data_IF_038313837240
#
_entry.id   IF_038313837240
#
_cell.length_a   1.000
_cell.length_b   1.000
_cell.length_c   1.000
_cell.angle_alpha   90.00
_cell.angle_beta   90.00
_cell.angle_gamma   90.00
#
_symmetry.space_group_name_H-M   'P 1'
#
loop_
_entity.id
_entity.type
_entity.pdbx_description
1 polymer ?
#
# COMPACT_ATOMS: atom_id res chain seq x y z
N UNK A 1 34.87 -38.45 -0.95
CA UNK A 1 35.00 -38.07 -1.98
C UNK A 1 35.81 -36.46 -2.30
N UNK A 2 36.74 -36.36 -2.72
CA UNK A 2 37.45 -34.76 -2.74
C UNK A 2 36.16 -33.94 -2.86
N UNK A 3 36.70 -32.51 -2.36
CA UNK A 3 35.54 -31.43 -2.51
C UNK A 3 35.96 -30.83 -3.98
N UNK A 4 34.29 -30.65 -4.76
CA UNK A 4 34.81 -30.90 -6.21
C UNK A 4 35.55 -28.99 -6.21
N UNK A 5 35.21 -27.76 -5.47
CA UNK A 5 35.71 -26.95 -5.99
C UNK A 5 37.10 -26.62 -5.41
N UNK A 6 37.96 -27.67 -4.86
CA UNK A 6 39.22 -27.35 -4.78
C UNK A 6 40.06 -27.93 -6.02
N UNK A 7 39.53 -28.46 -7.00
CA UNK A 7 39.48 -29.03 -8.52
C UNK A 7 38.96 -28.02 -9.42
N UNK A 8 38.17 -27.48 -8.89
CA UNK A 8 37.51 -26.56 -10.63
C UNK A 8 38.08 -25.51 -10.37
N UNK A 9 37.94 -24.49 -11.71
CA UNK A 9 38.56 -23.05 -11.47
C UNK A 9 37.11 -21.99 -10.88
N UNK A 10 37.76 -21.08 -10.61
CA UNK A 10 36.51 -20.52 -9.89
C UNK A 10 35.82 -19.88 -10.38
N UNK A 11 35.67 -19.80 -11.66
CA UNK A 11 34.76 -19.05 -12.88
C UNK A 11 33.62 -20.11 -12.74
N UNK A 12 33.98 -21.58 -12.43
CA UNK A 12 32.87 -22.78 -12.94
C UNK A 12 32.38 -22.55 -11.52
N UNK A 13 33.44 -22.69 -10.37
CA UNK A 13 32.92 -22.40 -8.89
C UNK A 13 31.56 -22.22 -8.72
N UNK A 14 31.52 -20.78 -9.52
CA UNK A 14 30.79 -19.45 -9.38
C UNK A 14 29.60 -19.35 -10.34
N UNK A 15 29.75 -20.20 -11.22
CA UNK A 15 28.66 -20.88 -12.21
C UNK A 15 27.71 -21.27 -11.55
N UNK A 16 28.75 -22.62 -10.98
CA UNK A 16 27.50 -23.71 -10.35
C UNK A 16 26.98 -23.06 -9.46
N UNK A 17 27.49 -22.47 -8.50
CA UNK A 17 26.72 -21.83 -7.36
C UNK A 17 25.28 -20.83 -7.49
N UNK A 18 25.77 -20.24 -9.04
CA UNK A 18 24.74 -19.58 -9.83
C UNK A 18 22.85 -20.06 -10.14
N UNK A 19 23.19 -21.44 -9.50
CA UNK A 19 22.23 -22.46 -9.73
C UNK A 19 21.13 -22.73 -8.50
N UNK A 20 21.93 -22.20 -7.27
CA UNK A 20 21.59 -22.49 -6.01
C UNK A 20 20.44 -21.12 -5.63
N UNK A 21 19.42 -21.44 -5.34
CA UNK A 21 18.55 -20.78 -4.26
C UNK A 21 19.39 -19.88 -3.04
N UNK A 22 18.56 -18.59 -2.67
CA UNK A 22 19.20 -18.07 -1.53
C UNK A 22 19.89 -18.22 -0.11
N UNK A 23 18.42 -19.11 -0.02
CA UNK A 23 18.11 -20.43 1.14
C UNK A 23 19.57 -21.01 1.37
N UNK A 24 20.10 -22.20 -0.02
CA UNK A 24 21.24 -23.06 -0.26
C UNK A 24 22.25 -22.26 -0.43
N UNK A 25 22.57 -21.00 -0.89
CA UNK A 25 23.81 -20.43 -0.86
C UNK A 25 24.08 -19.84 0.34
N UNK A 26 23.25 -19.35 1.27
CA UNK A 26 23.71 -19.22 2.66
C UNK A 26 23.65 -20.59 3.81
N UNK A 27 22.86 -21.73 3.13
CA UNK A 27 23.51 -22.85 3.98
C UNK A 27 24.52 -23.38 3.39
N UNK A 28 25.04 -23.27 2.11
CA UNK A 28 26.46 -23.97 1.94
C UNK A 28 27.58 -23.06 2.82
N UNK A 29 27.14 -21.93 2.74
CA UNK A 29 28.57 -21.32 3.31
C UNK A 29 29.04 -21.47 4.41
N UNK A 30 28.56 -22.34 5.12
CA UNK A 30 28.93 -23.21 6.37
C UNK A 30 29.37 -24.30 6.30
N UNK A 31 29.80 -24.82 5.01
CA UNK A 31 30.29 -26.56 5.09
C UNK A 31 31.69 -26.41 4.89
N UNK A 32 32.25 -25.44 4.50
CA UNK A 32 33.71 -25.36 4.35
C UNK A 32 34.25 -23.59 4.28
N UNK A 33 35.94 -23.63 4.59
CA UNK A 33 36.23 -22.08 4.36
C UNK A 33 36.37 -22.01 3.04
N UNK A 34 36.74 -22.84 1.99
CA UNK A 34 36.34 -22.41 0.64
C UNK A 34 35.20 -22.05 0.15
N UNK A 35 34.13 -22.46 0.73
CA UNK A 35 32.71 -22.52 -0.28
C UNK A 35 32.30 -21.17 1.18
N UNK A 36 32.80 -21.29 2.04
CA UNK A 36 32.53 -19.27 3.07
C UNK A 36 33.52 -18.56 1.81
N UNK A 37 34.79 -18.56 1.55
CA UNK A 37 34.89 -17.70 0.70
C UNK A 37 34.37 -17.78 -0.95
N UNK A 38 33.92 -18.72 -1.33
CA UNK A 38 33.65 -18.67 -2.64
C UNK A 38 31.99 -17.62 -2.53
N UNK A 39 30.87 -18.09 -1.22
CA UNK A 39 30.09 -17.76 -1.44
C UNK A 39 30.06 -15.95 -1.26
N UNK A 40 30.73 -15.91 -0.42
CA UNK A 40 31.38 -14.30 0.19
C UNK A 40 31.50 -13.60 -1.49
N UNK A 41 31.60 -14.19 -2.37
CA UNK A 41 32.39 -13.39 -3.57
C UNK A 41 30.46 -12.97 -4.14
N UNK A 42 30.72 -11.40 -4.79
CA UNK A 42 29.27 -10.56 -5.21
C UNK A 42 28.89 -11.32 -6.36
N UNK A 43 29.74 -12.23 -6.97
CA UNK A 43 29.39 -12.84 -8.54
C UNK A 43 28.32 -14.15 -8.14
N UNK A 44 28.45 -14.93 -7.41
CA UNK A 44 27.59 -15.87 -6.40
C UNK A 44 26.30 -14.97 -6.12
N UNK A 45 25.88 -14.55 -5.94
CA UNK A 45 24.81 -14.15 -4.80
C UNK A 45 24.39 -13.06 -6.30
N UNK A 46 24.99 -12.22 -7.21
CA UNK A 46 24.83 -11.76 -8.17
C UNK A 46 23.61 -12.34 -9.12
N UNK A 47 23.88 -13.70 -9.61
CA UNK A 47 23.09 -14.65 -10.54
C UNK A 47 21.52 -14.73 -9.80
N UNK A 48 21.81 -15.10 -8.32
CA UNK A 48 21.14 -15.35 -7.51
C UNK A 48 19.79 -14.19 -7.51
N UNK A 49 20.08 -12.92 -7.05
CA UNK A 49 19.63 -11.77 -6.88
C UNK A 49 18.58 -11.63 -8.80
N UNK A 50 19.48 -12.15 -9.97
CA UNK A 50 18.95 -12.09 -11.03
C UNK A 50 18.10 -13.16 -11.74
N UNK A 51 18.49 -14.28 -11.17
CA UNK A 51 17.73 -15.39 -11.76
C UNK A 51 16.05 -15.61 -10.85
N UNK A 52 15.50 -14.82 -9.76
CA UNK A 52 14.71 -14.82 -9.16
C UNK A 52 13.14 -14.30 -10.17
N UNK A 53 12.68 -15.02 -11.35
CA UNK A 53 11.79 -14.94 -12.12
C UNK A 53 11.38 -15.76 -13.35
N UNK A 54 10.14 -16.52 -13.22
CA UNK A 54 9.13 -16.45 -12.86
C UNK A 54 8.23 -17.74 -12.59
N UNK A 55 8.61 -18.78 -12.46
CA UNK A 55 7.80 -20.17 -12.05
C UNK A 55 8.12 -20.93 -10.91
N UNK A 56 9.06 -20.43 -9.83
CA UNK A 56 9.29 -21.42 -8.81
C UNK A 56 9.11 -20.12 -7.77
N UNK A 57 8.70 -20.80 -6.80
CA UNK A 57 8.31 -19.99 -5.00
C UNK A 57 9.92 -19.21 -4.72
N UNK A 58 10.59 -19.16 -5.84
CA UNK A 58 11.76 -17.94 -4.59
C UNK A 58 11.44 -16.49 -4.18
N UNK A 59 12.04 -15.90 -3.52
CA UNK A 59 11.65 -14.86 -2.83
C UNK A 59 11.83 -14.01 -3.79
N UNK A 60 11.36 -13.24 -4.40
CA UNK A 60 12.06 -12.13 -5.16
C UNK A 60 12.74 -10.77 -4.76
N UNK A 61 14.02 -10.23 -5.00
CA UNK A 61 14.41 -9.97 -3.71
C UNK A 61 14.92 -8.39 -4.43
N UNK A 62 15.02 -8.60 -6.05
CA UNK A 62 14.96 -7.08 -5.99
C UNK A 62 13.29 -6.02 -6.12
N UNK A 63 13.28 -5.08 -5.25
CA UNK A 63 12.53 -3.79 -5.42
C UNK A 63 11.53 -3.69 -6.18
N UNK A 64 11.82 -3.80 -7.73
CA UNK A 64 11.41 -3.50 -8.69
C UNK A 64 10.65 -5.14 -9.45
N UNK A 65 10.13 -6.14 -8.33
CA UNK A 65 9.70 -7.24 -8.96
C UNK A 65 8.58 -7.52 -9.16
N UNK A 66 7.41 -6.01 -9.23
CA UNK A 66 6.26 -5.91 -9.16
C UNK A 66 5.84 -5.81 -11.00
N UNK A 67 4.46 -6.11 -11.03
CA UNK A 67 3.82 -6.84 -11.96
C UNK A 67 3.71 -5.30 -13.06
N UNK A 68 4.35 -5.55 -14.30
CA UNK A 68 4.53 -4.69 -15.22
C UNK A 68 2.97 -3.85 -15.75
N UNK A 69 2.62 -2.64 -15.23
CA UNK A 69 1.45 -1.98 -15.52
C UNK A 69 1.69 -1.53 -16.49
N UNK A 70 0.58 -1.69 -17.77
CA UNK A 70 0.22 -1.00 -19.07
C UNK A 70 0.65 0.81 -19.02
N UNK A 71 1.32 1.23 -19.93
CA UNK A 71 1.65 2.56 -19.47
C UNK A 71 0.44 3.67 -20.26
N UNK A 72 -0.36 3.35 -20.72
CA UNK A 72 -2.17 3.61 -20.84
C UNK A 72 -2.12 4.21 -19.47
N UNK A 73 -2.31 3.59 -18.87
CA UNK A 73 -2.94 3.27 -17.39
C UNK A 73 -2.12 4.33 -16.68
N UNK A 74 -1.12 3.87 -16.54
CA UNK A 74 -0.13 4.54 -15.73
C UNK A 74 0.31 5.96 -15.73
N UNK A 75 0.01 6.24 -16.96
CA UNK A 75 -0.26 7.93 -17.55
C UNK A 75 -1.35 8.53 -17.21
N UNK A 76 -2.47 7.72 -17.72
CA UNK A 76 -4.13 8.48 -17.09
C UNK A 76 -4.24 8.19 -15.48
N UNK A 77 -3.38 7.35 -14.25
CA UNK A 77 -3.53 7.87 -13.13
C UNK A 77 -2.30 8.71 -12.97
N UNK A 78 -0.92 9.25 -13.54
CA UNK A 78 -0.22 10.29 -12.92
C UNK A 78 -0.99 11.70 -13.35
N UNK A 79 -1.95 11.62 -14.82
CA UNK A 79 -2.45 12.72 -15.12
C UNK A 79 -3.91 12.91 -13.76
N UNK A 80 -4.53 11.88 -13.51
CA UNK A 80 -5.47 11.64 -12.56
C UNK A 80 -4.95 12.60 -11.32
N UNK A 81 -4.10 11.67 -10.65
CA UNK A 81 -3.19 12.48 -9.46
C UNK A 81 -2.66 13.77 -9.51
N UNK A 82 -2.38 13.94 -10.48
CA UNK A 82 -1.47 15.62 -10.50
C UNK A 82 -2.68 16.86 -10.25
N UNK A 83 -4.07 16.42 -11.42
CA UNK A 83 -5.04 16.80 -11.33
C UNK A 83 -5.70 16.58 -9.70
N UNK A 84 -5.81 16.10 -8.93
CA UNK A 84 -6.30 16.03 -7.20
C UNK A 84 -5.51 16.80 -6.66
N UNK A 85 -4.23 16.20 -6.72
CA UNK A 85 -3.11 17.11 -5.98
C UNK A 85 -2.86 18.89 -6.26
N UNK A 86 -3.11 19.49 -7.14
CA UNK A 86 -3.11 20.47 -7.35
C UNK A 86 -4.29 21.38 -6.76
N UNK A 87 -6.18 19.98 -6.78
CA UNK A 87 -6.75 20.92 -6.15
C UNK A 87 -6.99 21.03 -4.88
N UNK A 88 -6.11 19.89 -3.90
CA UNK A 88 -5.68 19.64 -2.88
C UNK A 88 -4.58 20.99 -2.02
N UNK A 89 -3.66 21.02 -2.94
CA UNK A 89 -2.86 22.34 -2.35
C UNK A 89 -3.41 23.38 -2.81
N UNK A 90 -4.35 24.17 -3.60
CA UNK A 90 -4.97 24.96 -4.02
C UNK A 90 -5.99 25.31 -2.15
N UNK A 91 -6.38 24.37 -2.30
CA UNK A 91 -7.64 24.45 -1.40
C UNK A 91 -6.81 24.79 0.49
N UNK A 92 -5.61 23.69 0.08
CA UNK A 92 -4.54 24.47 1.82
C UNK A 92 -4.12 25.34 2.02
N UNK A 93 -3.88 26.07 1.06
CA UNK A 93 -2.84 26.81 1.13
C UNK A 93 -4.00 28.17 1.74
N UNK A 94 -5.25 28.11 0.83
CA UNK A 94 -6.36 29.05 1.60
C UNK A 94 -6.45 29.18 3.26
N UNK A 95 -6.06 28.00 4.04
CA UNK A 95 -6.40 27.59 5.51
C UNK A 95 -4.86 27.94 6.10
N UNK A 96 -3.73 27.64 5.62
CA UNK A 96 -2.29 28.18 6.44
C UNK A 96 -1.36 27.87 5.45
N UNK A 97 0.00 28.07 6.16
CA UNK A 97 1.40 28.33 5.66
C UNK A 97 2.03 26.87 5.96
N UNK A 98 1.25 25.66 5.66
CA UNK A 98 2.14 24.83 5.63
C UNK A 98 2.17 23.48 4.71
N UNK A 99 3.40 24.09 3.58
CA UNK A 99 4.14 23.37 2.39
C UNK A 99 4.97 22.26 2.99
N UNK A 100 3.33 21.19 3.52
CA UNK A 100 3.88 19.81 3.50
C UNK A 100 3.85 18.55 2.35
N UNK A 101 3.29 19.63 1.42
CA UNK A 101 3.67 18.56 0.24
C UNK A 101 4.73 18.68 -0.39
N UNK A 102 5.91 17.73 -0.53
CA UNK A 102 7.12 18.04 -1.57
C UNK A 102 6.98 18.28 -2.92
N UNK A 103 7.95 18.90 -3.71
CA UNK A 103 7.63 19.51 -4.95
C UNK A 103 7.50 18.19 -5.55
N UNK A 104 6.64 18.50 -6.84
CA UNK A 104 6.11 17.73 -7.52
C UNK A 104 7.46 17.57 -8.95
N UNK A 105 8.06 16.92 -9.90
CA UNK A 105 8.56 17.00 -10.97
C UNK A 105 7.77 16.01 -11.86
N UNK A 106 7.24 16.65 -13.08
CA UNK A 106 7.23 16.08 -14.00
C UNK A 106 8.29 15.73 -15.04
N UNK A 107 7.88 14.17 -15.37
CA UNK A 107 8.96 13.55 -15.60
C UNK A 107 8.61 12.72 -16.86
N UNK A 108 9.55 12.61 -18.23
CA UNK A 108 9.05 12.16 -19.09
C UNK A 108 8.78 10.50 -18.86
N UNK A 109 7.40 9.60 -19.23
CA UNK A 109 7.31 8.25 -19.12
C UNK A 109 8.58 7.30 -19.67
N UNK A 110 9.46 7.87 -20.66
CA UNK A 110 10.22 6.91 -21.50
C UNK A 110 11.49 7.14 -20.57
N UNK A 111 11.90 8.46 -19.52
CA UNK A 111 13.26 8.60 -19.31
C UNK A 111 12.80 7.74 -17.59
N UNK A 112 11.17 7.74 -17.27
CA UNK A 112 11.29 6.48 -15.88
C UNK A 112 11.61 5.23 -16.92
N UNK A 113 11.02 4.69 -17.68
CA UNK A 113 10.99 3.27 -18.06
C UNK A 113 12.78 2.67 -18.19
N UNK A 114 13.24 3.54 -18.96
CA UNK A 114 14.72 3.45 -19.17
C UNK A 114 15.50 3.66 -17.69
N UNK A 115 14.99 4.26 -17.01
CA UNK A 115 15.64 4.11 -15.69
C UNK A 115 14.90 3.16 -14.78
N UNK A 116 13.57 2.96 -14.88
CA UNK A 116 13.18 1.32 -14.13
C UNK A 116 13.85 0.11 -14.19
N UNK A 117 14.10 -0.42 -16.09
CA UNK A 117 14.93 -1.49 -16.30
C UNK A 117 16.63 -1.42 -16.05
N UNK A 118 17.19 0.19 -15.72
CA UNK A 118 18.20 -0.21 -15.20
C UNK A 118 18.65 -0.26 -13.59
N UNK A 119 17.56 -0.15 -12.96
CA UNK A 119 17.44 -0.08 -11.57
C UNK A 119 17.96 -1.46 -10.71
N UNK A 120 17.66 -2.59 -11.48
CA UNK A 120 17.97 -3.96 -10.80
C UNK A 120 19.49 -4.03 -10.93
N UNK A 121 20.25 -3.80 -11.86
CA UNK A 121 21.63 -3.57 -12.27
C UNK A 121 22.45 -2.36 -11.10
N UNK A 122 21.44 -1.22 -11.01
CA UNK A 122 22.00 -0.10 -9.93
C UNK A 122 21.84 -0.71 -8.37
N UNK A 123 21.21 -1.59 -8.12
CA UNK A 123 20.58 -1.93 -7.12
C UNK A 123 21.36 -2.87 -6.71
N UNK A 124 21.87 -4.32 -7.41
CA UNK A 124 22.94 -4.89 -7.33
C UNK A 124 24.25 -3.96 -6.96
N UNK A 125 25.05 -2.94 -7.91
CA UNK A 125 25.84 -2.20 -7.90
C UNK A 125 25.71 -1.22 -6.07
N UNK A 126 24.83 -1.26 -6.05
CA UNK A 126 25.06 -0.36 -4.44
C UNK A 126 24.92 -1.77 -3.56
N UNK A 127 24.58 -3.05 -3.56
CA UNK A 127 24.99 -3.92 -2.60
C UNK A 127 26.64 -4.29 -2.70
N UNK A 128 27.58 -3.78 -1.40
CA UNK A 128 28.94 -3.84 -1.34
C UNK A 128 29.00 -5.72 -0.27
N UNK A 129 28.21 -5.83 0.42
CA UNK A 129 28.01 -7.11 1.28
C UNK A 129 26.75 -7.95 0.54
N UNK A 130 26.33 -8.27 -0.49
CA UNK A 130 25.23 -9.15 -0.60
C UNK A 130 24.99 -10.37 0.70
N UNK A 131 25.83 -10.86 0.87
CA UNK A 131 25.31 -11.77 2.04
C UNK A 131 24.45 -11.23 3.31
N UNK A 132 25.61 -9.96 3.74
CA UNK A 132 24.81 -9.23 5.16
C UNK A 132 23.67 -9.10 4.98
N UNK A 133 23.36 -8.19 3.17
CA UNK A 133 22.33 -7.88 3.26
C UNK A 133 21.19 -8.87 3.08
N UNK A 134 21.28 -10.07 2.87
CA UNK A 134 20.41 -11.14 2.90
C UNK A 134 20.03 -11.74 3.76
N UNK A 135 20.76 -11.24 4.91
CA UNK A 135 20.61 -11.86 6.26
C UNK A 135 19.74 -11.04 7.24
N UNK A 136 19.82 -9.40 7.05
CA UNK A 136 19.43 -8.13 6.94
C UNK A 136 17.86 -9.09 6.81
N UNK A 137 17.63 -8.80 5.33
CA UNK A 137 16.33 -9.57 4.77
C UNK A 137 15.80 -10.25 5.39
N UNK A 138 16.44 -11.60 5.92
CA UNK A 138 15.51 -12.57 6.05
C UNK A 138 15.48 -12.65 7.42
N UNK A 139 15.81 -11.97 8.51
CA UNK A 139 15.71 -11.58 9.88
C UNK A 139 14.18 -10.61 9.74
N UNK A 140 14.43 -9.34 8.94
CA UNK A 140 13.22 -8.56 8.83
C UNK A 140 11.73 -9.68 8.27
N UNK A 141 11.96 -10.50 7.65
CA UNK A 141 11.31 -11.05 6.96
C UNK A 141 10.36 -12.04 7.43
N UNK A 142 11.13 -12.53 8.63
CA UNK A 142 11.07 -13.20 9.47
C UNK A 142 10.27 -12.89 10.83
N UNK A 143 10.17 -12.10 11.25
CA UNK A 143 9.68 -10.89 12.32
C UNK A 143 8.86 -10.25 11.90
N UNK A 144 8.43 -9.70 11.25
CA UNK A 144 7.44 -9.82 10.56
C UNK A 144 6.07 -10.26 10.14
N UNK A 145 5.38 -10.94 11.05
CA UNK A 145 4.88 -12.06 11.07
C UNK A 145 3.47 -11.24 10.38
N UNK A 146 2.99 -11.44 9.26
CA UNK A 146 0.98 -11.82 8.95
C UNK A 146 0.31 -11.53 10.31
N UNK A 147 -0.69 -10.86 10.44
CA UNK A 147 -1.72 -10.96 11.61
C UNK A 147 -2.15 -12.30 11.37
N UNK A 148 -2.44 -12.56 12.36
CA UNK A 148 -2.94 -14.26 12.60
C UNK A 148 -4.74 -13.80 11.94
N UNK A 149 -5.30 -14.70 11.31
CA UNK A 149 -6.38 -15.11 10.20
C UNK A 149 -7.87 -14.26 11.50
N UNK A 150 -7.60 -14.50 13.02
CA UNK A 150 -8.70 -14.30 13.44
C UNK A 150 -9.74 -12.88 12.95
N UNK A 151 -10.91 -13.03 12.39
CA UNK A 151 -11.54 -12.46 11.59
C UNK A 151 -12.31 -11.09 12.24
N UNK A 152 -12.15 -11.15 13.41
CA UNK A 152 -12.63 -9.94 13.93
C UNK A 152 -12.10 -9.03 14.76
N UNK A 153 -10.42 -9.61 15.18
CA UNK A 153 -9.80 -8.12 16.00
C UNK A 153 -9.27 -7.41 15.03
N UNK A 154 -8.95 -6.44 15.19
CA UNK A 154 -7.85 -5.04 14.77
C UNK A 154 -6.70 -5.75 14.43
N UNK A 155 -5.44 -5.79 13.97
CA UNK A 155 -4.37 -5.88 14.29
C UNK A 155 -3.56 -4.76 14.83
N UNK A 156 -2.39 -5.33 15.70
CA UNK A 156 -2.24 -4.70 16.76
C UNK A 156 -0.91 -3.93 16.51
N UNK A 157 -0.28 -4.61 14.80
CA UNK A 157 0.66 -3.89 14.53
C UNK A 157 0.78 -2.17 14.12
N UNK A 158 1.88 -1.71 14.33
CA UNK A 158 1.54 0.21 14.17
C UNK A 158 1.81 0.44 12.60
N UNK A 159 0.86 1.23 12.02
CA UNK A 159 0.85 1.15 10.72
C UNK A 159 2.12 1.96 10.54
N UNK A 160 2.34 1.86 8.77
CA UNK A 160 3.48 2.82 8.51
C UNK A 160 3.16 3.57 8.04
N UNK A 161 1.95 4.27 7.52
CA UNK A 161 1.17 5.20 6.87
C UNK A 161 0.83 6.34 7.95
N UNK A 162 1.22 7.39 7.36
CA UNK A 162 1.31 8.31 8.30
C UNK A 162 0.54 9.95 7.93
N UNK A 163 0.42 9.94 6.43
CA UNK A 163 -1.04 10.56 6.05
C UNK A 163 -1.63 10.37 4.45
N UNK A 164 -2.71 10.76 4.42
CA UNK A 164 -3.11 10.00 3.51
C UNK A 164 -2.70 11.68 2.43
N UNK A 165 -2.54 11.50 1.41
CA UNK A 165 -2.74 12.54 0.21
C UNK A 165 -3.65 13.22 -0.84
N UNK A 166 -3.55 12.34 -1.63
CA UNK A 166 -4.86 12.59 -2.36
C UNK A 166 -5.95 11.06 -2.63
N UNK A 167 -6.88 10.93 -2.96
CA UNK A 167 -7.55 9.91 -3.91
C UNK A 167 -8.35 10.60 -4.94
N UNK A 168 -8.67 9.50 -5.81
CA UNK A 168 -9.41 9.89 -7.20
C UNK A 168 -10.80 10.51 -6.61
N UNK A 169 -11.58 10.50 -5.77
CA UNK A 169 -12.17 11.10 -5.54
C UNK A 169 -12.53 11.18 -3.98
N UNK A 170 -12.96 11.92 -3.39
CA UNK A 170 -13.66 12.09 -1.92
C UNK A 170 -15.01 12.49 -1.64
N UNK A 171 -16.02 12.32 -0.91
CA UNK A 171 -17.17 12.72 -0.46
C UNK A 171 -17.05 13.21 0.81
N UNK A 172 -16.77 14.79 0.43
CA UNK A 172 -16.50 15.70 1.30
C UNK A 172 -17.61 16.01 1.88
N UNK A 173 -19.09 15.85 1.76
CA UNK A 173 -20.40 16.52 2.06
C UNK A 173 -20.13 15.85 3.73
N UNK A 174 -19.31 14.73 4.06
CA UNK A 174 -19.35 14.59 5.66
C UNK A 174 -18.13 14.29 6.12
N UNK A 175 -17.30 14.68 5.61
CA UNK A 175 -15.60 14.80 5.89
C UNK A 175 -15.23 13.67 5.77
N UNK A 176 -15.90 12.42 4.46
CA UNK A 176 -15.07 11.60 4.49
C UNK A 176 -13.78 10.97 3.56
N UNK A 177 -12.70 11.82 4.32
CA UNK A 177 -11.60 11.79 3.82
C UNK A 177 -10.66 10.72 4.10
N UNK A 178 -10.10 10.59 2.91
CA UNK A 178 -8.48 9.81 2.88
C UNK A 178 -7.97 9.59 4.27
N UNK A 179 -7.68 10.85 5.32
CA UNK A 179 -7.12 10.84 6.51
C UNK A 179 -7.77 9.99 7.73
N UNK A 180 -9.40 10.12 7.21
CA UNK A 180 -9.99 8.84 8.56
C UNK A 180 -9.73 7.91 8.37
N UNK A 181 -9.22 7.22 6.82
CA UNK A 181 -8.77 5.46 7.13
C UNK A 181 -6.77 5.44 7.81
N UNK A 182 -6.49 6.22 8.26
CA UNK A 182 -5.02 6.31 9.02
C UNK A 182 -5.69 5.67 10.76
N UNK A 183 -6.81 6.02 11.02
CA UNK A 183 -7.22 5.54 12.46
C UNK A 183 -7.98 4.14 12.35
N UNK A 184 -7.91 3.81 12.89
CA UNK A 184 -9.08 2.32 13.87
C UNK A 184 -10.02 3.06 14.77
N UNK A 185 -10.54 3.96 14.01
CA UNK A 185 -11.66 4.65 15.17
C UNK A 185 -13.32 3.84 15.17
N UNK A 186 -13.84 3.42 16.34
CA UNK A 186 -14.90 2.71 15.77
C UNK A 186 -16.12 4.21 15.57
N UNK A 187 -15.64 5.09 15.05
CA UNK A 187 -16.86 6.42 14.67
C UNK A 187 -17.17 5.79 13.34
N UNK A 188 -18.36 5.44 13.30
CA UNK A 188 -19.12 5.67 11.82
C UNK A 188 -18.77 6.00 10.85
N UNK A 189 -18.34 7.57 11.01
CA UNK A 189 -18.26 8.71 9.98
C UNK A 189 -16.55 8.72 9.65
N UNK A 190 -16.11 7.47 10.59
CA UNK A 190 -14.52 7.81 10.09
C UNK A 190 -14.07 6.55 8.95
N UNK A 191 -14.51 7.22 8.02
CA UNK A 191 -14.37 6.36 6.58
C UNK A 191 -13.66 7.19 5.49
N UNK A 192 -13.24 6.50 4.58
CA UNK A 192 -12.75 7.63 2.93
C UNK A 192 -13.91 6.85 2.25
N UNK A 193 -14.94 7.30 1.15
CA UNK A 193 -15.50 7.12 0.24
C UNK A 193 -15.26 7.45 -0.82
N UNK A 194 -15.13 7.13 -2.21
CA UNK A 194 -15.02 7.79 -3.34
C UNK A 194 -16.69 8.52 -3.59
N UNK A 195 -16.65 9.45 -4.29
CA UNK A 195 -18.19 10.21 -5.08
C UNK A 195 -19.14 9.96 -5.91
N UNK A 196 -18.64 8.30 -6.01
CA UNK A 196 -19.17 6.99 -7.49
C UNK A 196 -19.18 7.37 -8.15
N UNK A 197 -19.22 6.44 -9.20
CA UNK A 197 -19.01 6.34 -10.75
C UNK A 197 -20.19 5.65 -11.06
N UNK A 198 -20.46 5.99 -12.56
CA UNK A 198 -21.89 5.27 -13.21
C UNK A 198 -21.18 3.79 -13.95
N UNK A 199 -19.79 3.93 -14.04
CA UNK A 199 -19.20 2.98 -14.63
C UNK A 199 -18.19 1.88 -14.34
N UNK A 200 -18.47 1.87 -12.83
CA UNK A 200 -17.66 1.16 -11.81
C UNK A 200 -16.24 1.70 -12.18
N UNK A 201 -15.57 2.93 -12.46
CA UNK A 201 -14.33 3.42 -12.81
C UNK A 201 -13.46 2.96 -11.73
N UNK A 202 -11.63 2.79 -11.99
CA UNK A 202 -11.24 2.59 -11.03
C UNK A 202 -11.02 3.34 -10.28
N UNK A 203 -10.91 3.67 -9.04
CA UNK A 203 -10.62 4.51 -7.60
C UNK A 203 -9.17 4.42 -6.99
N UNK A 204 -8.41 5.33 -6.74
CA UNK A 204 -7.26 5.17 -6.15
C UNK A 204 -7.02 6.29 -5.07
N UNK A 205 -6.32 5.80 -4.15
CA UNK A 205 -5.65 6.63 -2.70
C UNK A 205 -4.16 6.47 -2.76
N UNK A 206 -3.47 7.59 -2.20
CA UNK A 206 -2.20 7.88 -2.06
C UNK A 206 -1.61 8.42 -0.73
N UNK A 207 -1.43 7.89 -0.31
CA UNK A 207 -0.89 7.32 1.18
C UNK A 207 0.98 7.95 1.37
N UNK A 208 1.39 8.81 1.98
CA UNK A 208 2.92 9.00 2.61
C UNK A 208 2.62 8.05 4.12
N UNK A 209 4.32 7.45 4.06
CA UNK A 209 4.76 6.74 4.70
C UNK A 209 5.49 7.45 6.20
N UNK A 210 5.35 6.89 7.50
CA UNK A 210 6.31 7.59 8.47
C UNK A 210 7.76 7.83 8.10
N UNK A 211 8.14 6.95 7.07
CA UNK A 211 10.05 7.78 6.62
C UNK A 211 9.82 7.70 5.42
N UNK A 212 10.81 8.08 4.81
CA UNK A 212 10.75 7.92 3.39
C UNK A 212 11.65 6.50 2.56
N UNK A 213 11.79 5.49 3.83
CA UNK A 213 12.84 4.62 3.62
C UNK A 213 11.86 3.47 4.52
N UNK A 214 11.10 2.68 4.26
CA UNK A 214 10.03 1.81 4.61
C UNK A 214 9.96 0.16 3.93
N UNK A 215 10.72 -0.87 4.85
CA UNK A 215 10.33 -2.34 3.92
C UNK A 215 8.70 -2.22 4.37
N UNK A 216 8.05 -2.87 3.41
CA UNK A 216 6.69 -3.11 3.38
C UNK A 216 6.18 -4.94 2.92
N UNK A 217 5.77 -5.12 4.27
CA UNK A 217 5.48 -6.98 3.96
C UNK A 217 3.89 -7.18 3.33
N UNK A 218 3.30 -6.39 4.09
CA UNK A 218 2.06 -6.44 3.52
C UNK A 218 0.95 -5.06 4.17
N UNK A 219 -0.50 -5.15 3.13
CA UNK A 219 -1.23 -4.31 3.56
C UNK A 219 -2.50 -4.68 3.83
N UNK A 220 -3.09 -3.93 4.89
CA UNK A 220 -3.86 -4.40 5.54
C UNK A 220 -5.79 -3.10 5.16
N UNK A 221 -6.63 -3.52 4.56
CA UNK A 221 -7.82 -2.65 4.39
C UNK A 221 -8.85 -3.40 4.99
N UNK A 222 -9.39 -2.58 5.68
CA UNK A 222 -11.13 -2.69 5.86
C UNK A 222 -11.85 -1.71 4.83
N UNK A 223 -12.90 -2.55 4.15
CA UNK A 223 -13.94 -2.09 3.79
C UNK A 223 -14.96 -1.17 4.70
N UNK A 224 -15.70 -0.35 4.47
CA UNK A 224 -16.59 -0.03 4.79
C UNK A 224 -18.05 -0.63 5.06
N UNK A 225 -18.86 0.00 5.84
CA UNK A 225 -20.43 -0.84 6.12
C UNK A 225 -21.37 0.24 6.21
N UNK A 226 -22.03 0.50 5.36
CA UNK A 226 -23.81 0.67 5.88
C UNK A 226 -24.68 0.19 6.15
N UNK A 227 -25.07 0.28 7.38
CA UNK A 227 -26.97 -0.21 7.57
C UNK A 227 -27.40 0.80 7.14
N UNK A 228 -28.63 0.38 5.74
CA UNK A 228 -30.01 0.73 5.67
C UNK A 228 -30.70 0.44 6.46
N UNK A 229 -31.44 1.58 7.72
CA UNK A 229 -32.76 1.25 8.34
C UNK A 229 -33.57 1.22 7.21
N UNK A 230 -34.51 0.34 7.38
CA UNK A 230 -35.54 0.08 6.04
C UNK A 230 -36.73 1.26 6.79
N UNK A 231 -36.78 2.15 6.55
CA UNK A 231 -37.85 3.44 6.99
C UNK A 231 -39.19 2.49 7.12
N UNK A 232 -39.40 2.06 8.60
CA UNK A 232 -40.51 1.71 9.07
C UNK A 232 -41.46 2.75 8.75
N UNK A 233 -42.35 2.27 7.75
CA UNK A 233 -44.14 2.71 7.50
C UNK A 233 -44.35 3.56 8.79
N UNK A 234 -44.10 4.98 9.18
CA UNK A 234 -44.83 5.57 9.71
C UNK A 234 -46.21 5.88 9.59
N UNK A 235 -46.80 4.94 10.35
CA UNK A 235 -48.41 3.82 10.53
C UNK A 235 -49.07 5.59 10.83
N UNK A 236 -49.66 5.75 9.62
CA UNK A 236 -50.55 7.27 10.04
C UNK A 236 -51.11 7.47 11.83
N UNK A 237 -50.41 8.46 12.06
CA UNK A 237 -51.07 9.00 13.16
C UNK A 237 -52.21 9.82 13.07
N UNK A 238 -53.82 9.35 13.51
CA UNK A 238 -54.80 9.40 12.88
C UNK A 238 -55.09 10.89 12.66
N UNK A 239 -55.68 10.96 11.61
CA UNK A 239 -56.84 11.92 10.70
C UNK A 239 -56.95 12.81 12.15
N UNK A 240 -56.75 14.19 12.11
CA UNK A 240 -57.27 15.31 12.87
C UNK A 240 -57.27 16.59 12.21
N UNK A 241 -57.85 17.04 10.92
CA UNK A 241 -58.21 18.74 10.43
C UNK A 241 -57.60 18.97 9.50
N UNK A 242 -58.18 18.94 7.77
CA UNK A 242 -57.47 19.44 6.88
C UNK A 242 -56.59 20.72 6.92
N UNK A 243 -55.77 20.35 5.98
CA UNK A 243 -55.16 21.31 4.82
C UNK A 243 -54.48 20.87 4.18
N UNK A 244 -55.06 21.17 2.65
CA UNK A 244 -54.71 20.75 1.32
C UNK A 244 -52.91 20.62 1.53
N UNK A 245 -52.36 19.23 1.79
CA UNK A 245 -51.14 19.23 1.77
C UNK A 245 -50.64 18.55 -0.29
N UNK A 246 -49.71 19.74 -0.84
CA UNK A 246 -48.78 19.30 -2.11
C UNK A 246 -48.76 17.95 -1.97
N UNK A 247 -48.63 17.55 -3.41
CA UNK A 247 -47.80 16.35 -3.51
C UNK A 247 -46.65 15.67 -2.91
N UNK A 248 -47.06 14.36 -1.79
CA UNK A 248 -46.11 14.00 -1.18
C UNK A 248 -44.41 14.34 -1.27
N UNK A 249 -43.85 15.09 -0.60
CA UNK A 249 -42.15 14.88 -0.35
C UNK A 249 -41.94 13.38 -0.30
N UNK A 250 -41.93 12.61 -0.96
CA UNK A 250 -41.08 11.71 -0.82
C UNK A 250 -39.40 12.08 -0.50
N UNK A 251 -38.90 11.78 0.74
CA UNK A 251 -37.43 12.23 1.25
C UNK A 251 -36.87 10.99 0.76
N UNK A 252 -36.47 11.43 -0.77
CA UNK A 252 -35.91 10.60 -1.35
C UNK A 252 -34.12 10.87 -0.95
N UNK A 253 -33.43 9.84 -0.72
CA UNK A 253 -32.54 9.39 -0.27
C UNK A 253 -30.77 10.10 -1.36
N UNK A 254 -31.59 11.27 -2.01
CA UNK A 254 -30.72 11.37 -3.32
C UNK A 254 -29.78 12.32 -2.90
N UNK A 255 -29.45 12.68 -1.64
CA UNK A 255 -28.11 13.30 -0.95
C UNK A 255 -28.11 12.46 0.69
N UNK A 256 -27.13 11.65 0.66
CA UNK A 256 -27.06 11.80 1.85
C UNK A 256 -27.11 12.98 3.00
N UNK A 257 -28.45 12.62 3.63
CA UNK A 257 -28.30 14.11 4.58
C UNK A 257 -28.96 12.92 5.65
N UNK A 258 -28.22 13.49 6.71
CA UNK A 258 -28.03 13.46 7.88
C UNK A 258 -28.06 11.90 9.00
N UNK A 259 -27.12 12.07 8.80
CA UNK A 259 -26.52 10.75 9.74
C UNK A 259 -26.60 11.02 11.16
N UNK A 260 -26.73 12.16 11.55
CA UNK A 260 -26.84 12.88 12.82
C UNK A 260 -28.08 13.04 13.47
N UNK A 261 -28.91 13.35 12.72
CA UNK A 261 -30.15 13.22 12.96
C UNK A 261 -30.60 11.50 13.75
N UNK A 262 -30.37 10.51 12.24
CA UNK A 262 -30.64 9.67 12.84
C UNK A 262 -29.98 8.77 14.18
N UNK A 263 -28.67 9.23 14.57
CA UNK A 263 -27.65 9.11 15.89
C UNK A 263 -28.73 9.34 17.23
N UNK A 264 -29.06 10.68 16.79
CA UNK A 264 -29.31 11.09 18.26
C UNK A 264 -31.32 11.14 18.52
N UNK A 265 -32.18 10.30 17.31
CA UNK A 265 -33.45 9.66 17.75
C UNK A 265 -33.36 8.26 17.85
N UNK A 266 -32.14 7.05 17.85
CA UNK A 266 -32.73 5.64 18.04
C UNK A 266 -32.13 4.99 18.93
N UNK A 267 -32.29 5.86 20.20
CA UNK A 267 -32.15 4.89 21.27
C UNK A 267 -33.48 4.31 22.10
N UNK A 268 -34.76 4.74 21.58
CA UNK A 268 -36.58 4.34 22.20
C UNK A 268 -36.73 3.83 21.48
N UNK A 269 -36.89 3.08 20.16
CA UNK A 269 -37.81 1.95 19.22
C UNK A 269 -37.72 0.97 19.78
N UNK A 270 -39.26 0.44 19.46
CA UNK A 270 -39.39 -0.91 19.26
C UNK A 270 -38.80 -2.13 18.44
N UNK A 271 -38.59 -2.83 19.03
CA UNK A 271 -38.19 -4.43 18.31
C UNK A 271 -38.44 -5.21 17.35
N UNK A 272 -39.12 -4.78 16.38
CA UNK A 272 -39.53 -5.47 14.98
C UNK A 272 -39.10 -5.69 14.67
N UNK A 273 -38.41 -7.65 14.57
CA UNK A 273 -37.46 -8.09 13.86
C UNK A 273 -37.30 -8.09 12.19
N UNK A 274 -37.34 -6.57 11.93
CA UNK A 274 -37.02 -6.39 10.46
C UNK A 274 -35.10 -6.88 10.15
N UNK A 275 -35.27 -7.46 8.66
CA UNK A 275 -33.94 -8.42 8.63
C UNK A 275 -33.25 -6.92 8.11
N UNK A 276 -32.35 -6.24 8.57
CA UNK A 276 -31.06 -4.92 8.30
C UNK A 276 -30.30 -5.85 7.45
N UNK A 277 -30.48 -5.07 6.33
CA UNK A 277 -29.40 -5.11 4.98
C UNK A 277 -28.34 -4.80 5.49
N UNK A 278 -27.31 -5.21 4.98
CA UNK A 278 -26.00 -4.15 5.34
C UNK A 278 -25.16 -4.40 4.21
N UNK A 279 -25.15 -3.05 3.74
CA UNK A 279 -24.27 -2.49 2.67
C UNK A 279 -22.91 -2.55 2.40
N UNK A 280 -22.07 -3.37 2.19
CA UNK A 280 -20.72 -3.27 1.74
C UNK A 280 -19.90 -2.78 0.67
N UNK A 281 -19.38 -1.89 1.02
CA UNK A 281 -18.66 -1.15 -0.17
C UNK A 281 -17.00 -1.33 -0.40
N UNK A 282 -16.98 -2.43 -0.52
CA UNK A 282 -15.70 -3.27 -1.37
C UNK A 282 -15.67 -3.26 -2.87
N UNK A 283 -14.42 -3.16 -3.28
CA UNK A 283 -14.14 -3.55 -4.83
C UNK A 283 -13.79 -4.79 -4.79
N UNK A 284 -13.76 -4.99 -5.91
CA UNK A 284 -13.47 -6.46 -6.35
C UNK A 284 -12.07 -6.78 -6.51
N UNK A 285 -11.50 -5.75 -6.76
CA UNK A 285 -9.66 -6.34 -7.03
C UNK A 285 -9.09 -5.16 -6.26
N UNK A 286 -7.59 -5.20 -6.07
CA UNK A 286 -6.94 -3.99 -5.34
C UNK A 286 -5.70 -4.21 -5.97
N UNK A 287 -5.14 -3.46 -6.03
CA UNK A 287 -3.01 -3.17 -6.57
C UNK A 287 -2.64 -2.42 -5.51
N UNK A 288 -1.50 -2.42 -5.01
CA UNK A 288 -0.65 -2.15 -4.59
C UNK A 288 0.49 -1.29 -5.01
N UNK A 289 1.12 -0.32 -4.90
CA UNK A 289 2.21 0.15 -5.79
C UNK A 289 2.77 0.95 -4.48
N UNK A 290 4.62 0.92 -5.05
CA UNK A 290 4.91 1.47 -3.64
C UNK A 290 6.18 2.47 -4.64
N UNK A 291 6.34 3.44 -4.18
CA UNK A 291 8.01 3.84 -4.48
C UNK A 291 8.51 5.44 -3.76
N UNK A 292 10.07 6.19 -4.16
CA UNK A 292 10.10 7.12 -2.96
C UNK A 292 9.21 8.07 -3.79
N UNK A 293 8.26 8.35 -4.82
CA UNK A 293 7.87 9.21 -5.08
C UNK A 293 6.09 8.48 -5.13
N UNK A 294 5.47 9.87 -4.55
CA UNK A 294 4.24 10.00 -4.53
C UNK A 294 3.18 9.88 -6.28
N UNK A 295 3.89 9.82 -7.24
CA UNK A 295 3.19 10.33 -8.62
C UNK A 295 3.56 8.09 -8.99
N UNK A 296 2.34 7.76 -9.37
CA UNK A 296 2.01 6.04 -9.45
C UNK A 296 2.36 5.84 -10.89
N UNK A 297 3.27 6.45 -11.48
CA UNK A 297 3.74 6.35 -12.81
C UNK A 297 5.18 6.09 -13.00
N UNK A 298 5.57 6.35 -11.27
CA UNK A 298 7.01 7.02 -10.98
C UNK A 298 7.47 5.63 -9.42
N UNK A 299 6.54 4.97 -9.61
CA UNK A 299 6.54 3.98 -8.26
C UNK A 299 7.32 2.67 -8.80
N UNK A 300 8.20 2.40 -8.47
CA UNK A 300 9.08 1.11 -9.24
C UNK A 300 8.33 -0.14 -8.85
N UNK A 301 7.93 -0.64 -7.56
CA UNK A 301 7.08 -1.48 -7.45
C UNK A 301 5.50 -1.59 -7.70
N UNK A 302 5.26 -2.41 -7.99
CA UNK A 302 3.49 -2.51 -8.70
C UNK A 302 3.14 -4.15 -8.19
N UNK A 303 2.30 -4.50 -7.33
CA UNK A 303 1.72 -5.66 -6.71
C UNK A 303 1.17 -6.62 -7.88
N UNK A 304 1.19 -7.42 -7.86
CA UNK A 304 -0.89 -8.25 -9.10
C UNK A 304 -1.69 -7.95 -8.17
N UNK A 305 -3.23 -8.05 -9.29
CA UNK A 305 -4.54 -7.73 -8.41
C UNK A 305 -4.51 -8.67 -7.14
N UNK A 306 -5.31 -8.38 -6.56
CA UNK A 306 -5.57 -9.22 -4.88
C UNK A 306 -7.22 -9.12 -5.05
N UNK A 307 -7.50 -10.10 -5.41
CA UNK A 307 -9.17 -10.24 -5.32
C UNK A 307 -9.61 -9.65 -3.76
N UNK A 308 -10.82 -9.17 -3.77
CA UNK A 308 -11.18 -8.78 -2.63
C UNK A 308 -12.38 -9.31 -2.16
N UNK A 309 -12.59 -9.29 -0.61
CA UNK A 309 -14.19 -9.88 -0.34
C UNK A 309 -15.15 -9.01 0.36
N UNK A 310 -16.39 -9.28 -0.28
CA UNK A 310 -17.12 -8.10 0.09
C UNK A 310 -17.82 -8.65 1.37
N UNK A 311 -16.89 -8.25 2.54
CA UNK A 311 -16.84 -8.61 3.99
C UNK A 311 -15.92 -7.37 4.48
N UNK A 312 -17.23 -7.10 5.38
CA UNK A 312 -16.94 -5.98 6.86
C UNK A 312 -15.91 -6.55 7.36
N UNK A 313 -15.12 -6.84 6.84
CA UNK A 313 -13.79 -7.77 8.03
C UNK A 313 -12.30 -7.23 7.56
N UNK A 314 -11.42 -6.82 8.57
CA UNK A 314 -9.81 -7.12 8.19
C UNK A 314 -9.54 -7.92 7.49
N UNK A 315 -8.98 -7.34 5.96
CA UNK A 315 -8.28 -8.24 4.59
C UNK A 315 -6.70 -7.73 4.32
N UNK A 316 -5.82 -8.86 4.95
CA UNK A 316 -4.51 -8.88 5.02
C UNK A 316 -4.01 -9.33 3.52
N UNK A 317 -3.27 -8.18 2.88
CA UNK A 317 -3.05 -8.76 1.48
C UNK A 317 -1.33 -8.91 1.41
N UNK A 318 -1.14 -10.34 1.14
CA UNK A 318 0.18 -10.28 1.56
C UNK A 318 1.35 -9.92 0.56
N UNK A 319 2.34 -9.34 0.79
CA UNK A 319 3.43 -8.84 -0.59
C UNK A 319 4.71 -9.60 -1.04
N UNK A 320 4.55 -10.90 0.23
CA UNK A 320 5.63 -11.73 0.08
C UNK A 320 5.50 -12.47 -1.62
N UNK A 321 6.48 -12.95 -2.20
CA UNK A 321 7.61 -13.37 -1.33
C UNK A 321 8.95 -11.98 -2.06
N UNK A 322 8.08 -10.56 -2.52
CA UNK A 322 9.09 -9.52 -2.78
C UNK A 322 9.47 -8.84 -1.56
N UNK A 323 10.44 -8.02 -2.26
CA UNK A 323 11.13 -7.26 -1.01
C UNK A 323 10.63 -5.58 -1.45
N UNK A 324 9.15 -5.46 -0.60
CA UNK A 324 8.87 -4.04 -1.34
C UNK A 324 9.46 -2.73 -0.67
N UNK A 325 9.90 -2.03 -1.03
CA UNK A 325 10.20 -0.97 -0.33
C UNK A 325 9.84 0.93 -0.70
N UNK A 326 9.71 1.38 -0.16
CA UNK A 326 8.92 2.82 -0.42
C UNK A 326 9.11 3.96 0.60
N UNK A 327 8.53 5.23 0.30
CA UNK A 327 8.00 5.63 1.39
C UNK A 327 6.58 6.35 1.13
N UNK A 328 6.06 6.12 -0.11
CA UNK A 328 4.71 6.18 -0.71
C UNK A 328 4.06 4.64 -0.80
N UNK A 329 2.56 5.29 -0.51
CA UNK A 329 1.61 4.01 -0.96
C UNK A 329 0.40 4.23 -2.22
N UNK A 330 0.21 3.59 -2.81
CA UNK A 330 -0.64 4.18 -3.69
C UNK A 330 -1.85 2.81 -4.09
N UNK A 331 -2.49 2.94 -3.87
CA UNK A 331 -3.60 2.08 -3.67
C UNK A 331 -5.15 2.41 -5.26
N UNK A 332 -4.66 1.23 -6.07
CA UNK A 332 -5.71 1.13 -7.23
C UNK A 332 -6.43 0.39 -6.85
N UNK A 333 -8.09 0.70 -6.61
CA UNK A 333 -9.40 -0.41 -7.33
C UNK A 333 -10.06 -0.79 -8.43
N UNK A 334 -10.35 -1.73 -8.63
CA UNK A 334 -10.63 -1.96 -9.79
C UNK A 334 -12.34 -3.33 -9.66
N UNK A 335 -13.49 -2.85 -10.30
CA UNK A 335 -14.86 -3.36 -10.26
C UNK A 335 -15.43 -3.31 -8.50
N UNK A 336 -17.05 -3.60 -8.77
CA UNK A 336 -17.45 -3.36 -7.52
C UNK A 336 -18.43 -4.35 -7.19
N UNK A 337 -18.93 -4.84 -6.09
CA UNK A 337 -19.72 -6.24 -5.40
C UNK A 337 -20.70 -5.79 -6.11
N UNK A 338 -21.53 -4.15 -5.52
CA UNK A 338 -22.88 -3.45 -5.20
C UNK A 338 -23.02 -2.34 -5.63
N UNK A 339 -23.74 -1.96 -6.85
CA UNK A 339 -24.64 -0.80 -7.29
C UNK A 339 -25.18 -0.62 -6.01
N UNK A 340 -25.07 0.72 -5.85
CA UNK A 340 -26.23 1.56 -4.49
C UNK A 340 -27.52 2.20 -5.77
N UNK A 341 -28.52 2.09 -4.74
CA UNK A 341 -29.96 2.86 -5.17
C UNK A 341 -30.05 3.87 -6.36
N UNK A 342 -29.02 4.65 -6.64
CA UNK A 342 -28.44 5.36 -7.72
C UNK A 342 -28.16 5.18 -8.74
N UNK A 343 -27.94 4.00 -8.90
CA UNK A 343 -26.77 2.99 -9.66
C UNK A 343 -25.58 3.78 -10.22
N UNK A 344 -24.88 4.37 -9.10
CA UNK A 344 -24.00 4.59 -8.92
C UNK A 344 -23.17 3.46 -8.00
N UNK A 345 -21.45 3.12 -8.73
CA UNK A 345 -20.86 1.92 -7.61
C UNK A 345 -20.13 2.73 -6.83
N UNK A 346 -19.60 2.96 -5.38
CA UNK A 346 -19.18 3.18 -4.65
C UNK A 346 -18.18 2.48 -3.86
N UNK A 347 -17.06 2.59 -3.82
CA UNK A 347 -15.49 1.83 -3.06
C UNK A 347 -15.57 3.05 -1.65
N UNK A 348 -15.78 2.42 -0.84
CA UNK A 348 -15.40 3.26 0.57
C UNK A 348 -14.80 2.64 1.54
N UNK A 349 -13.57 3.05 1.99
CA UNK A 349 -12.35 2.06 3.01
C UNK A 349 -12.62 2.83 5.10
N UNK A 350 -12.95 1.97 5.50
CA UNK A 350 -12.61 2.34 6.77
C UNK A 350 -11.55 2.56 7.54
N UNK A 351 -10.46 1.53 7.05
CA UNK A 351 -9.28 1.40 7.66
C UNK A 351 -8.25 0.89 6.51
N UNK A 352 -6.59 1.92 6.23
CA UNK A 352 -6.04 1.01 5.60
C UNK A 352 -4.65 1.32 6.41
N UNK A 353 -3.74 0.13 6.63
CA UNK A 353 -2.64 0.10 7.49
C UNK A 353 -1.41 -0.56 6.72
N UNK A 354 -0.59 -0.24 6.52
CA UNK A 354 0.91 -1.11 5.70
C UNK A 354 1.77 -1.49 7.15
N UNK A 355 1.99 -3.00 6.78
CA UNK A 355 2.74 -3.51 8.15
C UNK A 355 4.29 -3.33 7.66
N UNK A 356 5.16 -3.20 8.06
CA UNK A 356 6.72 -3.14 8.07
C UNK A 356 7.51 -2.37 9.07
N UNK A 357 8.86 -2.41 8.48
CA UNK A 357 9.68 -1.58 9.25
C UNK A 357 10.16 -0.61 8.71
N UNK A 358 10.22 0.66 9.24
CA UNK A 358 11.55 1.73 9.06
C UNK A 358 13.14 1.45 8.86
N UNK A 359 13.37 1.53 8.04
CA UNK A 359 14.92 1.52 8.28
C UNK A 359 15.51 3.42 8.23
N UNK A 360 15.11 4.23 8.51
CA UNK A 360 15.74 5.78 8.38
C UNK A 360 16.51 5.64 9.68
N UNK A 361 17.24 6.16 9.85
CA UNK A 361 18.61 6.62 10.43
C UNK A 361 18.20 6.87 11.91
N UNK A 362 19.18 6.39 12.53
CA UNK A 362 19.16 6.57 14.00
C UNK A 362 18.01 6.48 15.42
N UNK A 363 16.67 7.03 15.12
CA UNK A 363 15.77 6.31 15.85
C UNK A 363 15.23 4.75 15.91
N UNK A 364 15.27 4.07 15.62
CA UNK A 364 14.96 2.51 15.29
C UNK A 364 15.47 2.13 16.60
N UNK A 365 16.44 2.39 16.74
CA UNK A 365 17.32 1.32 18.07
C UNK A 365 16.99 1.94 19.36
N UNK A 366 15.74 2.85 19.60
CA UNK A 366 15.70 3.51 21.36
C UNK A 366 13.97 2.58 21.24
N UNK A 367 13.93 2.23 20.39
CA UNK A 367 11.84 1.84 20.70
C UNK A 367 11.76 0.54 20.94
N UNK A 368 12.74 0.08 19.75
CA UNK A 368 12.59 -1.58 19.63
C UNK A 368 13.64 -2.60 19.70
N UNK A 369 13.97 -3.12 21.21
CA UNK A 369 14.84 -4.01 21.85
C UNK A 369 15.70 -4.12 21.38
N UNK A 370 16.99 -4.08 22.15
CA UNK A 370 18.54 -3.45 22.43
C UNK A 370 18.82 -4.86 21.49
N UNK A 371 18.57 -5.21 21.33
CA UNK A 371 19.11 -7.22 20.69
C UNK A 371 18.71 -6.82 19.25
N UNK A 372 18.09 -6.00 18.66
CA UNK A 372 17.49 -6.12 17.17
C UNK A 372 19.36 -6.03 16.08
N UNK A 373 19.65 -6.56 15.44
CA UNK A 373 20.64 -6.26 15.12
C UNK A 373 20.87 -5.52 13.93
N UNK A 374 21.57 -4.32 13.72
CA UNK A 374 22.14 -3.20 12.85
C UNK A 374 22.09 -3.79 11.78
N UNK A 375 20.77 -3.11 10.66
CA UNK A 375 20.52 -3.43 9.26
C UNK A 375 21.57 -2.80 8.63
N UNK A 376 22.93 -2.72 8.90
CA UNK A 376 23.99 -2.08 8.40
C UNK A 376 24.34 -2.01 6.83
N UNK A 377 24.21 -3.03 6.41
CA UNK A 377 24.25 -3.10 4.82
C UNK A 377 23.08 -3.15 4.02
N UNK A 378 21.88 -3.51 4.47
CA UNK A 378 20.69 -3.63 3.86
C UNK A 378 20.72 -1.72 4.04
N UNK A 379 20.29 -1.27 4.87
CA UNK A 379 20.03 0.30 5.00
C UNK A 379 20.58 1.14 4.46
N UNK A 380 22.43 0.90 4.43
CA UNK A 380 23.24 1.67 2.99
C UNK A 380 23.10 1.15 1.74
N UNK A 381 22.52 -0.15 1.81
CA UNK A 381 22.44 -0.34 -0.03
C UNK A 381 21.43 0.49 -0.51
N UNK A 382 20.09 0.41 0.47
CA UNK A 382 18.41 0.77 -0.07
C UNK A 382 18.79 2.40 0.05
N UNK A 383 19.49 2.84 1.23
CA UNK A 383 19.70 4.40 0.66
C UNK A 383 20.82 4.65 -0.27
N UNK A 384 21.66 4.22 -0.70
CA UNK A 384 22.29 4.49 -2.34
C UNK A 384 21.67 4.09 -3.32
N UNK A 385 20.70 3.28 -3.29
CA UNK A 385 19.64 2.82 -4.04
C UNK A 385 19.08 3.98 -4.41
N UNK A 386 18.01 4.49 -2.83
CA UNK A 386 17.27 5.20 -3.18
C UNK A 386 17.72 6.79 -3.79
N UNK A 387 19.08 7.13 -3.54
CA UNK A 387 19.79 8.49 -3.80
C UNK A 387 19.84 8.37 -5.71
N UNK A 388 20.55 6.88 -5.72
CA UNK A 388 20.34 6.56 -7.57
C UNK A 388 18.88 6.84 -7.94
N UNK A 389 17.51 6.06 -7.61
CA UNK A 389 16.51 6.62 -8.41
C UNK A 389 16.07 8.25 -7.95
N UNK A 390 16.21 8.86 -7.00
CA UNK A 390 15.70 10.18 -6.75
C UNK A 390 16.74 10.84 -7.97
N UNK A 391 18.39 10.73 -7.82
CA UNK A 391 18.70 11.71 -9.11
C UNK A 391 18.18 11.34 -10.41
N UNK A 392 18.19 9.76 -11.03
CA UNK A 392 17.92 9.73 -12.46
C UNK A 392 16.31 9.85 -12.63
N UNK A 393 15.38 10.75 -11.34
CA UNK A 393 14.52 10.94 -11.81
C UNK A 393 14.41 12.83 -11.96
N UNK A 394 15.76 13.42 -11.70
CA UNK A 394 16.07 14.70 -11.93
C UNK A 394 15.29 15.60 -10.70
N UNK A 395 15.23 14.61 -9.32
CA UNK A 395 15.08 15.14 -8.14
C UNK A 395 16.51 15.78 -7.54
N UNK A 396 16.48 16.98 -7.78
CA UNK A 396 17.94 17.31 -7.20
C UNK A 396 17.79 17.43 -5.65
N UNK A 397 18.26 16.91 -4.88
CA UNK A 397 18.57 16.26 -3.33
C UNK A 397 19.15 18.16 -2.79
N UNK A 398 17.95 19.02 -2.43
CA UNK A 398 18.00 20.21 -2.20
C UNK A 398 17.98 20.02 -0.44
N UNK A 399 17.59 18.90 -0.12
CA UNK A 399 17.21 18.49 1.47
C UNK A 399 18.81 17.82 2.02
N UNK A 400 19.89 18.05 1.54
CA UNK A 400 20.89 18.27 2.51
C UNK A 400 21.51 19.61 3.10
N UNK A 401 20.33 20.58 2.72
CA UNK A 401 20.29 21.65 3.67
C UNK A 401 19.97 22.04 4.68
N UNK A 402 18.23 21.39 5.24
CA UNK A 402 17.46 21.70 5.96
C UNK A 402 17.92 20.60 7.38
#
# INVERSE_FOLDING_TARGET
MPDPFVILPTEVSLRALSFLGPLSLARISSVSKLWYELTSLPDAWRSVCLSLYPDTFAVALTPTAGVVVADDELETLSKEYHRERLLIEKSTLSSYNVSILPPWTEMNLSEIRSLRLGLRENFIACCKDPKSFFTDTLFITKNIVPPSEFKHRSSTFNSLLRYGLAASTSDYQYGQVIGNTLKEDNWIGAVWSSTGSKNGKPEWLCFKMAEDLCLVRGVEVVPAKVRECSQSSVRGVGKSGGRAAGPGFVAIITSAVDWRWWISHYHEGPKDHHSLTDYIFAPKRIRFSFGFNDNPAQMHYHSRWFDMKCEYATQYFDLSPDLVVGGYLFITTDGNYTSHFNNLYYTAFRCVKAQGVCISLEDFQSTIDPNWPTFGEMRRTLQEWKKLMLKGLGCQDNVEQM
#
